data_IF_311572153844
#
_entry.id   IF_311572153844
#
_cell.length_a   1.000
_cell.length_b   1.000
_cell.length_c   1.000
_cell.angle_alpha   90.00
_cell.angle_beta   90.00
_cell.angle_gamma   90.00
#
_symmetry.space_group_name_H-M   'P 1'
#
loop_
_entity.id
_entity.type
_entity.pdbx_description
1 polymer ?
#
# COMPACT_ATOMS: atom_id res chain seq x y z
N UNK A 1 -9.64 -18.60 14.35
CA UNK A 1 -11.04 -18.40 13.68
C UNK A 1 -11.18 -17.27 13.11
N UNK A 2 -11.79 -17.69 11.36
CA UNK A 2 -12.12 -16.92 10.64
C UNK A 2 -13.12 -15.17 10.95
N UNK A 3 -12.35 -14.07 10.88
CA UNK A 3 -13.57 -13.28 11.37
C UNK A 3 -14.54 -13.14 10.56
N UNK A 4 -14.21 -13.08 9.46
CA UNK A 4 -14.60 -12.94 7.87
C UNK A 4 -13.78 -13.02 6.61
N UNK A 5 -14.96 -13.51 5.44
CA UNK A 5 -14.26 -14.06 4.52
C UNK A 5 -14.64 -13.24 2.96
N UNK A 6 -15.85 -12.29 3.33
CA UNK A 6 -16.89 -11.85 2.56
C UNK A 6 -16.97 -10.68 2.89
N UNK A 7 -17.53 -9.78 1.68
CA UNK A 7 -17.81 -7.98 2.26
C UNK A 7 -19.23 -7.76 0.84
N UNK A 8 -20.21 -7.52 1.66
CA UNK A 8 -21.63 -7.13 0.67
C UNK A 8 -21.93 -8.31 -0.32
N UNK A 9 -21.42 -9.58 0.50
CA UNK A 9 -21.68 -10.99 -0.31
C UNK A 9 -20.73 -11.72 -1.48
N UNK A 10 -19.61 -10.87 -1.62
CA UNK A 10 -18.55 -11.14 -2.59
C UNK A 10 -17.09 -11.38 -1.63
N UNK A 11 -16.15 -12.15 -1.88
CA UNK A 11 -15.00 -12.91 -1.39
C UNK A 11 -14.45 -11.60 -1.47
N UNK A 12 -13.36 -11.46 -0.26
CA UNK A 12 -12.71 -10.00 -0.09
C UNK A 12 -12.11 -9.88 -1.21
N UNK A 13 -11.47 -11.09 -1.59
CA UNK A 13 -9.56 -11.12 -2.19
C UNK A 13 -8.68 -11.21 -1.08
N UNK A 14 -7.34 -10.58 -1.76
CA UNK A 14 -6.57 -11.17 -1.10
C UNK A 14 -6.13 -9.28 -0.22
N UNK A 15 -6.44 -9.97 1.17
CA UNK A 15 -6.00 -9.33 2.48
C UNK A 15 -4.92 -8.82 2.90
N UNK A 16 -4.30 -7.81 2.70
CA UNK A 16 -2.81 -7.77 2.98
C UNK A 16 -2.29 -7.10 4.31
N UNK A 17 -3.27 -6.44 4.89
CA UNK A 17 -2.54 -5.56 6.51
C UNK A 17 -3.93 -5.32 7.39
N UNK A 18 -3.81 -4.98 8.05
CA UNK A 18 -4.52 -4.87 9.77
C UNK A 18 -4.15 -4.12 10.47
N UNK A 19 -5.00 -2.51 10.83
CA UNK A 19 -4.45 -1.82 12.01
C UNK A 19 -6.14 -1.86 12.69
N UNK A 20 -5.45 -1.51 13.88
CA UNK A 20 -6.43 -0.74 14.41
C UNK A 20 -6.21 0.53 15.16
N UNK A 21 -7.22 1.84 15.12
CA UNK A 21 -7.05 2.81 15.28
C UNK A 21 -6.91 3.21 17.13
N UNK A 22 -7.28 4.43 17.96
CA UNK A 22 -7.28 4.72 19.15
C UNK A 22 -8.77 4.55 19.54
N UNK A 23 -9.82 4.42 18.79
CA UNK A 23 -11.24 3.48 18.97
C UNK A 23 -11.58 1.96 19.05
N UNK A 24 -10.51 1.32 18.52
CA UNK A 24 -10.61 -0.12 18.77
C UNK A 24 -11.21 -0.39 17.58
N UNK A 25 -11.19 0.25 16.26
CA UNK A 25 -11.91 0.09 15.22
C UNK A 25 -10.50 -0.53 14.62
N UNK A 26 -11.45 -2.08 13.64
CA UNK A 26 -9.96 -2.39 12.73
C UNK A 26 -10.29 -2.05 11.28
N UNK A 27 -9.13 -1.45 10.65
CA UNK A 27 -9.26 -1.48 9.42
C UNK A 27 -8.61 -2.50 9.19
N UNK A 28 -8.78 -2.55 7.61
CA UNK A 28 -8.25 -3.66 6.71
C UNK A 28 -7.92 -3.22 4.84
N UNK A 29 -6.64 -3.41 4.73
CA UNK A 29 -6.69 -3.37 3.04
C UNK A 29 -7.05 -4.79 2.34
N UNK A 30 -7.62 -4.66 0.80
CA UNK A 30 -7.51 -5.89 0.62
C UNK A 30 -6.46 -5.18 -0.56
N UNK A 31 -5.38 -5.99 -1.12
CA UNK A 31 -4.70 -5.09 -2.57
C UNK A 31 -5.37 -5.75 -4.08
N UNK A 32 -5.96 -6.85 -4.18
CA UNK A 32 -6.94 -6.75 -5.23
C UNK A 32 -7.59 -8.11 -4.74
N UNK A 33 -8.94 -7.70 -6.21
CA UNK A 33 -9.53 -8.97 -6.28
C UNK A 33 -9.22 -10.20 -7.54
N UNK A 34 -8.53 -9.70 -7.88
CA UNK A 34 -7.92 -10.32 -8.79
C UNK A 34 -7.21 -11.81 -8.76
N UNK A 35 -7.49 -12.76 -9.33
CA UNK A 35 -6.45 -14.29 -8.65
C UNK A 35 -6.18 -14.68 -9.91
N UNK A 36 -4.60 -15.13 -10.19
CA UNK A 36 -3.78 -15.05 -9.27
C UNK A 36 -3.86 -12.99 -8.75
N UNK A 37 -3.19 -13.16 -7.78
CA UNK A 37 -3.05 -12.03 -6.95
C UNK A 37 -1.83 -10.71 -8.09
N UNK A 38 -0.80 -11.73 -8.19
CA UNK A 38 0.50 -10.82 -8.94
C UNK A 38 0.04 -9.71 -10.00
N UNK A 39 -1.00 -11.25 -11.17
CA UNK A 39 -1.71 -10.10 -12.17
C UNK A 39 -2.10 -8.60 -11.81
N UNK A 40 -2.74 -8.47 -10.63
CA UNK A 40 -2.71 -6.96 -10.22
C UNK A 40 -1.62 -5.78 -10.14
N UNK A 41 -0.37 -6.43 -10.22
CA UNK A 41 0.78 -5.43 -9.87
C UNK A 41 1.02 -4.93 -11.23
N UNK A 42 0.02 -4.22 -11.57
CA UNK A 42 0.12 -2.78 -12.81
C UNK A 42 -1.08 -2.10 -12.23
N UNK A 43 -0.30 -0.62 -12.98
CA UNK A 43 -0.69 0.78 -12.55
C UNK A 43 -2.57 0.99 -12.38
N UNK A 44 -2.59 0.30 -13.97
CA UNK A 44 -4.23 0.64 -14.35
C UNK A 44 -5.13 -0.10 -13.62
N UNK A 45 -4.69 -1.19 -13.21
CA UNK A 45 -5.61 -1.75 -12.33
C UNK A 45 -6.10 -1.48 -10.80
N UNK A 46 -6.99 -0.62 -10.75
CA UNK A 46 -7.15 -0.25 -9.51
C UNK A 46 -8.57 -0.88 -8.74
N UNK A 47 -8.71 -2.17 -8.16
CA UNK A 47 -9.50 -2.90 -7.14
C UNK A 47 -9.25 -3.16 -6.25
N UNK A 48 -8.07 -2.53 -5.60
CA UNK A 48 -7.82 -2.64 -4.43
C UNK A 48 -8.93 -1.76 -3.62
N UNK A 49 -8.82 -1.72 -2.10
CA UNK A 49 -9.91 -0.90 -1.12
C UNK A 49 -9.20 -1.44 0.20
N UNK A 50 -9.79 -0.05 1.24
CA UNK A 50 -9.58 -0.20 2.46
C UNK A 50 -11.31 -0.64 2.77
N UNK A 51 -11.28 -1.56 3.84
CA UNK A 51 -12.40 -1.56 4.67
C UNK A 51 -12.59 -1.18 5.80
N UNK A 52 -13.49 -1.36 6.51
CA UNK A 52 -13.40 -0.80 8.05
C UNK A 52 -14.32 -1.88 8.86
N UNK A 53 -14.24 -2.20 10.10
CA UNK A 53 -15.24 -2.86 10.64
C UNK A 53 -15.41 -1.77 12.14
N UNK A 54 -16.28 -1.94 12.55
CA UNK A 54 -17.05 -1.83 13.58
C UNK A 54 -18.49 -1.90 14.55
N UNK A 55 -19.05 -1.31 15.14
CA UNK A 55 -20.12 -1.37 15.70
C UNK A 55 -21.43 -1.51 14.50
N UNK A 56 -20.99 -0.80 13.36
CA UNK A 56 -22.29 -1.04 12.31
C UNK A 56 -21.69 -2.19 10.88
N UNK A 57 -20.61 -3.00 11.85
CA UNK A 57 -20.56 -4.05 10.91
C UNK A 57 -18.82 -3.95 9.72
N UNK A 58 -18.58 -4.61 8.68
CA UNK A 58 -17.66 -4.59 8.21
C UNK A 58 -18.36 -4.17 6.64
N UNK A 59 -17.63 -3.33 6.65
CA UNK A 59 -17.96 -2.13 4.92
C UNK A 59 -16.78 -1.83 4.34
N UNK A 60 -16.73 -1.23 2.98
CA UNK A 60 -15.40 -0.62 2.39
C UNK A 60 -15.91 0.88 2.58
N UNK A 61 -15.04 1.43 3.14
CA UNK A 61 -14.95 3.34 2.79
C UNK A 61 -13.78 3.54 1.92
N UNK A 62 -13.30 3.01 1.25
CA UNK A 62 -12.30 3.84 -0.11
C UNK A 62 -11.99 2.35 -0.47
N UNK A 63 -12.03 2.78 -2.12
CA UNK A 63 -11.80 1.99 -3.26
C UNK A 63 -11.18 2.49 -3.94
N UNK A 64 -10.48 2.15 -5.30
CA UNK A 64 -9.68 2.39 -6.77
C UNK A 64 -8.91 2.77 -6.17
N UNK A 65 -7.78 2.12 -5.57
CA UNK A 65 -6.35 1.77 -5.67
C UNK A 65 -5.95 0.74 -6.33
N UNK A 66 -4.55 0.94 -6.77
CA UNK A 66 -3.86 0.19 -7.60
C UNK A 66 -3.08 -0.77 -6.29
N UNK A 67 -3.12 -1.59 -6.38
CA UNK A 67 -2.82 -2.77 -5.30
C UNK A 67 -2.77 -1.90 -3.88
N UNK A 68 -3.51 -1.88 -3.12
CA UNK A 68 -3.53 -1.84 -1.78
C UNK A 68 -2.68 -2.10 -1.09
N UNK A 69 -1.41 -1.71 -0.19
CA UNK A 69 -0.73 -2.44 0.79
C UNK A 69 -0.91 -2.27 1.92
N UNK A 70 0.00 -1.37 3.05
CA UNK A 70 0.12 -1.14 4.25
C UNK A 70 -0.66 0.35 4.15
N UNK A 71 -1.51 0.59 5.53
CA UNK A 71 -1.66 1.56 5.79
C UNK A 71 -1.30 2.63 6.75
N UNK A 72 -1.43 3.82 7.91
CA UNK A 72 -0.78 4.19 8.36
C UNK A 72 -1.76 5.67 8.74
N UNK A 73 -1.90 5.97 10.12
CA UNK A 73 -2.54 7.20 10.86
C UNK A 73 -1.38 7.97 10.81
N UNK A 74 -1.48 9.40 10.81
CA UNK A 74 -0.67 10.42 11.79
C UNK A 74 -0.81 10.06 13.20
N UNK A 75 -0.21 11.01 13.68
CA UNK A 75 -0.14 10.94 15.20
C UNK A 75 -1.64 11.14 15.41
N UNK A 76 -2.13 12.05 15.11
CA UNK A 76 -3.62 12.68 15.57
C UNK A 76 -4.93 12.02 14.61
N UNK A 77 -4.32 10.62 14.02
CA UNK A 77 -5.42 10.14 13.63
C UNK A 77 -6.22 11.09 12.59
N UNK A 78 -5.92 11.82 11.88
CA UNK A 78 -6.54 13.06 11.32
C UNK A 78 -6.47 12.24 9.75
N UNK A 79 -5.15 11.75 9.28
CA UNK A 79 -5.07 11.36 8.16
C UNK A 79 -4.37 9.81 7.96
N UNK A 80 -5.01 9.32 7.03
CA UNK A 80 -4.83 7.42 6.54
C UNK A 80 -3.83 7.82 5.35
N UNK A 81 -2.49 7.79 5.70
CA UNK A 81 -1.75 7.43 4.45
C UNK A 81 -1.73 5.46 3.57
N UNK A 82 -1.54 5.45 3.21
CA UNK A 82 -2.11 4.33 1.55
C UNK A 82 -1.25 4.12 0.92
N UNK A 83 0.00 2.82 1.14
CA UNK A 83 0.88 2.41 0.52
C UNK A 83 0.34 2.20 -1.30
N UNK A 84 0.61 2.80 -2.46
CA UNK A 84 -0.29 2.31 -3.28
C UNK A 84 0.55 1.55 -4.57
N UNK A 85 0.97 0.22 -4.16
CA UNK A 85 2.51 -0.42 -4.08
C UNK A 85 2.37 -0.79 -6.02
N UNK A 86 1.43 -1.06 -6.88
CA UNK A 86 1.37 -1.14 -8.15
C UNK A 86 1.43 0.44 -8.99
N UNK A 87 1.35 1.49 -8.67
CA UNK A 87 1.41 2.67 -8.68
C UNK A 87 2.85 3.57 -7.93
N UNK A 88 3.76 3.10 -7.28
CA UNK A 88 4.72 3.40 -6.22
C UNK A 88 4.96 4.48 -5.55
N UNK A 89 3.63 4.82 -4.80
CA UNK A 89 3.31 6.23 -4.49
C UNK A 89 2.80 5.63 -3.06
N UNK A 90 2.45 6.75 -2.47
CA UNK A 90 1.49 6.84 -1.36
C UNK A 90 0.88 8.31 -1.35
N UNK A 91 -0.47 7.56 -1.31
CA UNK A 91 -1.73 8.54 -1.20
C UNK A 91 -2.34 8.76 0.01
N UNK A 92 -2.53 9.55 0.62
CA UNK A 92 -3.66 9.90 1.63
C UNK A 92 -4.83 10.37 1.65
N UNK A 93 -5.83 10.28 3.07
CA UNK A 93 -7.23 10.49 3.02
C UNK A 93 -7.64 10.71 4.04
N UNK A 94 -8.28 11.99 4.13
CA UNK A 94 -8.19 12.50 5.69
C UNK A 94 -10.03 11.26 6.22
N UNK A 95 -9.51 11.14 7.62
CA UNK A 95 -10.17 10.54 7.95
C UNK A 95 -11.47 10.97 9.38
N UNK A 96 -12.67 11.18 8.73
CA UNK A 96 -13.93 11.12 9.19
C UNK A 96 -14.06 10.74 11.07
N UNK A 97 -14.93 11.40 11.69
CA UNK A 97 -15.44 10.91 13.15
C UNK A 97 -15.75 9.72 12.83
N UNK A 98 -16.91 9.66 12.25
CA UNK A 98 -17.51 8.41 11.85
C UNK A 98 -17.02 7.29 11.02
N UNK A 99 -15.39 7.11 10.38
CA UNK A 99 -14.61 6.71 10.08
C UNK A 99 -14.93 6.44 8.51
N UNK A 100 -15.55 7.83 7.93
CA UNK A 100 -15.60 7.51 6.91
C UNK A 100 -14.32 8.22 6.40
N UNK A 101 -13.58 8.12 4.78
CA UNK A 101 -12.53 8.38 4.35
C UNK A 101 -12.27 9.43 3.19
N UNK A 102 -12.15 10.63 2.98
CA UNK A 102 -12.37 11.60 2.14
C UNK A 102 -11.32 12.70 1.59
N UNK A 103 -11.69 13.14 0.27
CA UNK A 103 -10.19 14.42 -0.27
C UNK A 103 -8.34 13.75 -0.69
N UNK A 104 -9.19 12.19 -0.86
CA UNK A 104 -8.16 11.91 -1.65
C UNK A 104 -6.81 12.72 -2.20
N UNK A 105 -5.72 12.13 -1.88
CA UNK A 105 -4.63 13.32 -2.14
C UNK A 105 -3.21 12.63 -2.41
N UNK A 106 -1.83 12.35 -2.92
CA UNK A 106 -0.90 11.91 -3.22
C UNK A 106 -0.06 12.75 -1.93
N UNK A 107 0.48 11.65 -1.51
CA UNK A 107 1.76 12.55 -0.50
C UNK A 107 3.29 12.24 -0.98
N UNK A 108 3.83 13.06 -1.34
CA UNK A 108 4.90 12.89 -1.86
C UNK A 108 5.26 12.90 -3.25
N UNK A 109 5.75 12.98 -3.54
CA UNK A 109 5.68 13.16 -5.51
C UNK A 109 4.97 11.41 -6.18
N UNK A 110 4.60 11.68 -7.45
CA UNK A 110 3.55 10.94 -8.59
C UNK A 110 3.93 9.29 -8.24
N UNK A 111 5.56 9.23 -8.31
CA UNK A 111 6.50 7.64 -8.25
C UNK A 111 7.58 7.91 -7.21
N UNK A 112 7.80 6.91 -6.49
CA UNK A 112 8.76 6.98 -5.55
C UNK A 112 10.05 6.10 -6.18
N UNK A 113 9.84 6.45 -7.98
CA UNK A 113 11.05 5.64 -8.99
C UNK A 113 10.54 3.98 -8.79
N UNK A 114 11.78 3.09 -9.32
CA UNK A 114 11.76 1.82 -9.11
C UNK A 114 11.72 0.99 -7.70
N UNK A 115 11.39 -0.48 -8.17
CA UNK A 115 10.69 -1.13 -7.43
C UNK A 115 9.42 -0.83 -6.75
N UNK A 116 8.98 -1.28 -5.77
CA UNK A 116 7.83 -1.51 -5.40
C UNK A 116 7.43 -1.26 -3.82
N UNK A 117 6.89 -0.34 -3.75
CA UNK A 117 6.18 0.28 -2.22
C UNK A 117 5.78 -0.92 -1.46
N UNK A 118 6.01 -1.44 -0.06
CA UNK A 118 5.28 -2.26 0.72
C UNK A 118 5.30 -1.70 1.99
N UNK A 119 5.72 -2.00 2.76
CA UNK A 119 5.88 -1.48 4.09
C UNK A 119 6.18 0.04 4.43
N UNK A 120 5.17 0.48 4.87
CA UNK A 120 5.16 2.09 5.50
C UNK A 120 5.13 2.20 6.94
N UNK A 121 6.07 3.09 7.80
CA UNK A 121 5.77 3.49 8.98
C UNK A 121 6.14 5.13 9.16
N UNK A 122 5.76 5.62 10.23
CA UNK A 122 6.09 6.89 10.82
C UNK A 122 7.29 7.03 11.81
N UNK A 123 8.44 8.00 11.69
CA UNK A 123 9.39 8.19 12.47
C UNK A 123 8.92 9.02 13.53
N UNK A 124 9.47 9.66 14.39
CA UNK A 124 8.73 10.76 15.59
C UNK A 124 9.04 11.80 15.18
N UNK A 125 9.34 12.03 13.96
CA UNK A 125 10.09 13.64 14.03
C UNK A 125 8.73 13.67 12.16
N UNK A 126 7.80 12.63 12.22
CA UNK A 126 6.60 12.76 11.30
C UNK A 126 6.78 12.17 9.45
N UNK A 127 8.38 11.77 9.50
CA UNK A 127 8.94 11.46 7.85
C UNK A 127 7.96 10.16 7.98
N UNK A 128 7.44 9.80 6.87
CA UNK A 128 6.75 8.40 6.59
C UNK A 128 8.07 7.42 5.65
N UNK A 129 8.97 6.70 6.55
CA UNK A 129 9.47 5.64 5.58
C UNK A 129 8.65 4.46 5.23
N UNK A 130 9.24 3.95 3.90
CA UNK A 130 9.06 3.12 2.91
C UNK A 130 10.35 2.41 2.64
N UNK A 131 9.49 0.79 2.27
CA UNK A 131 10.48 -0.17 1.71
C UNK A 131 9.98 -0.27 0.09
N UNK A 132 10.76 -0.58 -0.70
CA UNK A 132 10.74 -0.30 -1.73
C UNK A 132 11.30 -1.74 -2.64
N UNK A 133 10.76 -2.72 -2.55
CA UNK A 133 10.80 -4.11 -2.95
C UNK A 133 11.59 -4.08 -4.00
N UNK A 134 12.63 -4.94 -5.04
CA UNK A 134 12.91 -5.65 -5.90
C UNK A 134 14.18 -4.28 -6.16
N UNK A 135 14.03 -3.16 -5.85
CA UNK A 135 15.10 -1.77 -5.55
C UNK A 135 15.88 -1.82 -4.35
N UNK A 136 15.90 -3.10 -3.40
CA UNK A 136 16.67 -3.48 -2.10
C UNK A 136 17.03 -1.58 -1.25
N UNK A 137 15.46 -0.95 -1.46
CA UNK A 137 15.43 0.41 -0.91
C UNK A 137 15.06 0.81 0.44
N UNK A 138 15.64 1.86 1.27
CA UNK A 138 14.72 2.27 2.22
C UNK A 138 14.86 3.61 1.92
N UNK A 139 13.41 4.28 2.20
CA UNK A 139 13.42 5.55 1.50
C UNK A 139 13.03 6.85 3.04
N UNK A 140 12.57 7.90 3.17
CA UNK A 140 11.75 8.36 3.76
C UNK A 140 11.03 9.58 3.05
N UNK A 141 10.01 9.94 3.14
CA UNK A 141 8.73 10.77 2.58
C UNK A 141 8.78 11.87 3.84
N UNK A 142 9.69 13.31 3.52
CA UNK A 142 9.45 13.77 4.84
C UNK A 142 7.81 14.67 4.86
N UNK A 143 8.23 15.41 5.68
CA UNK A 143 6.40 16.40 5.93
C UNK A 143 6.12 17.33 5.11
N UNK A 144 7.57 17.32 4.26
CA UNK A 144 7.47 18.25 2.82
C UNK A 144 7.37 18.07 1.81
N UNK A 145 7.34 16.18 1.20
CA UNK A 145 6.69 15.53 0.73
C UNK A 145 8.46 14.78 -0.10
N UNK A 146 9.25 15.78 0.45
CA UNK A 146 10.62 15.17 0.07
C UNK A 146 11.16 13.60 -0.07
N UNK A 147 11.41 13.08 -0.90
CA UNK A 147 11.91 11.89 -0.88
C UNK A 147 13.94 12.06 -0.46
N UNK A 148 14.09 11.21 1.03
CA UNK A 148 15.31 11.01 1.29
C UNK A 148 15.50 9.16 1.02
N UNK A 149 16.17 9.14 -0.07
CA UNK A 149 16.83 7.88 0.20
C UNK A 149 18.21 7.15 1.16
N UNK A 150 17.61 6.57 2.37
CA UNK A 150 18.15 6.37 3.24
C UNK A 150 19.35 4.59 2.99
N UNK A 151 18.78 3.65 2.67
CA UNK A 151 19.68 2.76 2.27
C UNK A 151 19.29 2.40 0.68
N UNK A 152 20.06 1.51 0.13
CA UNK A 152 20.10 1.35 -1.53
C UNK A 152 21.26 0.11 -1.47
N UNK A 153 20.74 -1.07 -1.22
CA UNK A 153 21.85 -2.07 -1.81
C UNK A 153 21.21 -2.96 -2.64
N UNK A 154 20.62 -2.16 -3.90
CA UNK A 154 19.57 -3.81 -4.63
C UNK A 154 20.41 -3.94 -5.74
N UNK A 155 19.88 -5.16 -6.36
CA UNK A 155 20.90 -5.77 -7.84
C UNK A 155 20.17 -5.07 -9.04
N UNK A 156 20.71 -4.10 -9.31
CA UNK A 156 20.76 -3.69 -10.71
C UNK A 156 20.17 -4.27 -11.88
N UNK A 157 20.28 -5.61 -12.42
CA UNK A 157 20.25 -6.99 -13.11
C UNK A 157 18.87 -7.32 -12.66
N UNK A 158 18.51 -7.59 -11.59
CA UNK A 158 17.50 -8.18 -10.97
C UNK A 158 16.17 -7.41 -11.32
N UNK A 159 16.28 -5.36 -10.58
CA UNK A 159 15.70 -4.69 -10.63
C UNK A 159 15.43 -4.46 -12.24
N UNK A 160 15.88 -4.40 -13.48
CA UNK A 160 16.06 -4.05 -14.79
C UNK A 160 14.93 -5.41 -15.28
N UNK A 161 15.00 -6.67 -15.02
CA UNK A 161 14.45 -7.42 -15.42
C UNK A 161 13.17 -7.40 -14.90
N UNK A 162 12.62 -7.29 -13.66
CA UNK A 162 11.27 -7.16 -12.97
C UNK A 162 10.50 -5.53 -13.86
N UNK A 163 11.85 -4.40 -14.14
CA UNK A 163 10.96 -3.31 -14.96
C UNK A 163 10.27 -3.93 -15.84
N UNK A 164 11.28 -4.64 -16.89
CA UNK A 164 11.02 -4.61 -18.34
C UNK A 164 9.80 -5.87 -18.19
N UNK A 165 9.73 -7.14 -17.33
CA UNK A 165 8.09 -7.57 -16.96
C UNK A 165 7.30 -6.89 -17.07
N UNK A 166 7.02 -6.06 -16.57
CA UNK A 166 5.76 -5.15 -15.88
C UNK A 166 6.10 -3.97 -16.49
N UNK A 167 6.59 -3.54 -17.37
CA UNK A 167 6.59 -2.77 -18.51
C UNK A 167 5.95 -3.26 -19.73
N UNK A 168 6.17 -4.88 -19.94
CA UNK A 168 5.76 -5.65 -20.85
C UNK A 168 4.23 -6.29 -20.23
N UNK A 169 3.94 -5.41 -19.42
CA UNK A 169 2.12 -6.26 -18.79
C UNK A 169 2.47 -7.65 -18.12
N UNK A 170 3.55 -8.25 -17.99
CA UNK A 170 4.04 -9.05 -17.33
C UNK A 170 3.73 -8.64 -15.33
N UNK A 171 3.69 -10.28 -14.90
CA UNK A 171 4.20 -10.50 -13.46
C UNK A 171 5.34 -10.01 -13.10
N UNK A 172 5.60 -9.49 -12.11
CA UNK A 172 7.11 -9.55 -11.29
C UNK A 172 7.62 -10.72 -11.41
N UNK A 173 8.91 -10.82 -11.72
CA UNK A 173 9.64 -12.16 -11.58
C UNK A 173 10.04 -12.18 -10.11
N UNK A 174 9.33 -13.27 -9.06
CA UNK A 174 9.37 -12.53 -7.88
C UNK A 174 10.66 -13.63 -7.47
N UNK A 175 11.10 -14.89 -8.47
CA UNK A 175 12.69 -15.38 -8.20
C UNK A 175 13.63 -14.41 -7.84
N UNK A 176 13.60 -13.22 -8.27
CA UNK A 176 14.78 -12.35 -7.98
C UNK A 176 14.74 -11.59 -6.60
N UNK A 177 13.36 -11.49 -6.06
CA UNK A 177 13.69 -11.35 -3.89
C UNK A 177 14.60 -12.60 -3.96
N UNK A 178 14.27 -13.73 -4.27
CA UNK A 178 14.82 -14.96 -3.46
C UNK A 178 16.29 -15.57 -3.81
N UNK A 179 17.13 -14.30 -4.54
CA UNK A 179 18.39 -14.94 -4.84
C UNK A 179 19.37 -13.53 -4.09
N UNK A 180 18.96 -13.05 -2.98
CA UNK A 180 19.88 -12.27 -1.96
C UNK A 180 20.31 -13.42 -0.99
N UNK A 181 21.22 -14.22 -1.27
CA UNK A 181 21.64 -14.92 -0.26
C UNK A 181 23.29 -14.90 -0.28
#
# INVERSE_FOLDING_TARGET
>A
RVLCDSIDGQPMGKVNFVLTDSRGRIWLTVSTRTNPWNDALRPDLADGYIALMDERGLRIVADGFAFTNEIRFDEQEEWLYVAETARRRVTRLRVGADGSLSGREIYGPDSLGSGFIDGIAFDAYGNLWATMIFADRLIAITPQGDVLTLLEDGNPEGLARMEAAVAGGGAPPFDVLMKTG
#
